data_IF_015374626438
#
_entry.id   IF_015374626438
#
_cell.length_a   1.000
_cell.length_b   1.000
_cell.length_c   1.000
_cell.angle_alpha   90.00
_cell.angle_beta   90.00
_cell.angle_gamma   90.00
#
_symmetry.space_group_name_H-M   'P 1'
#
loop_
_entity.id
_entity.type
_entity.pdbx_description
1 polymer ?
#
# COMPACT_ATOMS: atom_id res chain seq x y z
N UNK A 1 16.70 -12.77 -6.31
CA UNK A 1 18.07 -12.71 -5.41
C UNK A 1 17.24 -11.66 -4.41
N UNK A 2 17.36 -11.76 -3.10
CA UNK A 2 16.89 -11.15 -1.96
C UNK A 2 18.08 -10.78 -1.34
N UNK A 3 18.31 -9.26 -1.00
CA UNK A 3 19.26 -9.00 -0.50
C UNK A 3 18.90 -8.41 0.75
N UNK A 4 19.83 -8.48 1.89
CA UNK A 4 20.05 -8.28 2.99
C UNK A 4 20.56 -6.49 3.87
N UNK A 5 19.48 -5.87 4.05
CA UNK A 5 19.83 -4.53 3.99
C UNK A 5 20.42 -4.27 5.29
N UNK A 6 20.32 -5.31 6.48
CA UNK A 6 20.05 -5.10 7.91
C UNK A 6 21.62 -5.01 8.80
N UNK A 7 23.08 -5.48 7.54
CA UNK A 7 24.08 -5.23 8.03
C UNK A 7 25.35 -4.92 7.07
N UNK A 8 25.76 -4.06 7.53
CA UNK A 8 26.80 -3.40 7.13
C UNK A 8 28.14 -4.76 6.81
N UNK A 9 28.01 -5.53 7.27
CA UNK A 9 28.64 -6.66 8.07
C UNK A 9 29.19 -7.61 6.88
N UNK A 10 30.08 -7.67 5.78
CA UNK A 10 30.43 -8.49 4.73
C UNK A 10 29.70 -8.53 3.21
N UNK A 11 28.35 -7.65 2.96
CA UNK A 11 27.84 -8.46 1.65
C UNK A 11 28.59 -7.39 0.59
N UNK A 12 29.40 -7.69 -0.10
CA UNK A 12 29.79 -7.13 -1.27
C UNK A 12 28.66 -6.57 -2.16
N UNK A 13 27.73 -7.60 -2.13
CA UNK A 13 26.40 -6.96 -3.28
C UNK A 13 25.71 -5.68 -2.55
N UNK A 14 25.42 -5.75 -0.93
CA UNK A 14 24.88 -4.42 -0.28
C UNK A 14 25.41 -3.41 -0.76
N UNK A 15 27.10 -3.55 -1.02
CA UNK A 15 27.56 -2.07 -1.40
C UNK A 15 27.57 -1.50 -2.27
N UNK A 16 27.17 -2.54 -3.46
CA UNK A 16 26.90 -2.29 -5.56
C UNK A 16 25.30 -2.17 -5.71
N UNK A 17 24.66 -2.61 -4.58
CA UNK A 17 22.92 -2.75 -4.58
C UNK A 17 22.86 -0.76 -4.32
N UNK A 18 23.07 -0.49 -3.26
CA UNK A 18 23.41 0.89 -2.76
C UNK A 18 24.02 1.93 -3.56
N UNK A 19 25.04 1.63 -4.31
CA UNK A 19 25.84 2.50 -5.32
C UNK A 19 24.68 2.51 -6.56
N UNK A 20 23.97 1.39 -6.78
CA UNK A 20 23.20 1.61 -7.94
C UNK A 20 22.12 2.42 -7.59
N UNK A 21 21.47 2.43 -6.57
CA UNK A 21 20.42 2.86 -5.82
C UNK A 21 20.56 4.57 -5.64
N UNK A 22 21.61 4.56 -5.17
CA UNK A 22 22.15 5.87 -5.29
C UNK A 22 22.72 6.71 -6.92
N UNK A 23 23.01 5.97 -7.55
CA UNK A 23 23.08 6.48 -9.42
C UNK A 23 21.94 6.92 -9.65
N UNK A 24 20.67 6.38 -9.15
CA UNK A 24 19.46 6.63 -9.91
C UNK A 24 18.70 7.55 -8.66
N UNK A 25 19.61 8.31 -7.89
CA UNK A 25 18.83 9.56 -7.02
C UNK A 25 17.85 8.71 -5.88
N UNK A 26 18.06 7.37 -5.56
CA UNK A 26 17.08 6.67 -4.75
C UNK A 26 17.85 7.02 -3.40
N UNK A 27 16.95 6.96 -2.02
CA UNK A 27 17.03 6.39 -0.54
C UNK A 27 16.66 5.64 -0.08
N UNK A 28 17.35 4.79 0.62
CA UNK A 28 16.40 4.06 1.31
C UNK A 28 15.53 4.77 2.68
N UNK A 29 14.48 4.33 2.88
CA UNK A 29 13.91 4.66 3.71
C UNK A 29 13.50 4.19 5.51
N UNK A 30 14.29 2.44 5.39
CA UNK A 30 14.61 2.11 6.37
C UNK A 30 15.40 0.81 6.44
N UNK A 31 16.04 0.69 7.23
CA UNK A 31 17.25 -0.88 7.58
C UNK A 31 16.84 -1.78 8.70
N UNK A 32 15.38 -1.45 9.23
CA UNK A 32 14.76 -2.59 9.92
C UNK A 32 14.87 -3.69 9.44
N UNK A 33 14.71 -5.10 10.22
CA UNK A 33 13.84 -6.09 9.75
C UNK A 33 12.82 -6.41 9.80
N UNK A 34 12.57 -6.93 7.84
CA UNK A 34 10.89 -7.02 7.89
C UNK A 34 10.87 -8.46 7.84
N UNK A 35 11.71 -9.41 7.80
CA UNK A 35 11.67 -11.12 8.15
C UNK A 35 12.67 -11.26 9.15
N UNK A 36 12.04 -11.98 9.98
CA UNK A 36 13.14 -12.48 11.36
C UNK A 36 14.17 -11.08 11.18
N UNK A 37 14.94 -11.55 11.39
CA UNK A 37 16.44 -10.74 11.84
C UNK A 37 17.02 -9.78 10.64
N UNK A 38 15.99 -10.15 9.32
CA UNK A 38 16.61 -9.82 8.36
C UNK A 38 16.22 -8.71 7.02
N UNK A 39 16.60 -7.74 6.47
CA UNK A 39 15.52 -6.77 5.78
C UNK A 39 15.36 -7.35 4.28
N UNK A 40 14.65 -7.85 3.96
CA UNK A 40 14.69 -8.48 2.46
C UNK A 40 13.16 -7.72 1.80
N UNK A 41 12.64 -7.01 2.58
CA UNK A 41 11.69 -5.97 1.17
C UNK A 41 12.16 -4.27 2.13
N UNK A 42 12.29 -4.19 0.91
CA UNK A 42 13.00 -2.59 0.67
C UNK A 42 12.21 -1.52 0.12
N UNK A 43 12.20 -0.51 0.73
CA UNK A 43 11.39 0.79 0.66
C UNK A 43 12.19 2.13 -0.09
N UNK A 44 12.58 2.25 -1.16
CA UNK A 44 13.10 3.57 -1.38
C UNK A 44 12.34 4.71 -2.42
N UNK A 45 12.65 6.05 -2.06
CA UNK A 45 12.42 6.88 -2.43
C UNK A 45 13.27 8.13 -2.81
N UNK A 46 12.65 8.47 -4.13
CA UNK A 46 12.96 9.92 -4.73
C UNK A 46 12.18 11.15 -4.47
N UNK A 47 12.13 11.70 -3.05
CA UNK A 47 11.74 12.77 -2.62
C UNK A 47 12.83 13.76 -2.27
N UNK A 48 12.22 15.10 -1.95
CA UNK A 48 12.46 16.09 -1.47
C UNK A 48 12.04 16.84 0.30
N UNK A 49 11.25 15.49 -0.11
CA UNK A 49 10.55 16.18 0.91
C UNK A 49 10.67 14.73 2.31
N UNK A 50 10.63 15.42 3.83
CA UNK A 50 10.87 14.43 4.77
C UNK A 50 9.87 13.36 4.71
N UNK A 51 10.49 11.85 4.64
CA UNK A 51 9.60 10.64 4.89
C UNK A 51 9.93 10.06 6.17
N UNK A 52 8.43 9.39 6.80
CA UNK A 52 8.66 8.38 7.58
C UNK A 52 8.23 6.96 7.16
N UNK A 53 8.95 6.31 7.54
CA UNK A 53 8.95 4.77 7.67
C UNK A 53 8.68 4.36 8.25
N UNK A 54 8.00 3.56 8.93
CA UNK A 54 7.06 2.44 10.00
C UNK A 54 7.43 0.85 9.69
N UNK A 55 7.74 -0.08 10.16
CA UNK A 55 7.68 -1.58 10.27
C UNK A 55 7.09 -1.90 11.29
N UNK A 56 5.87 -2.35 10.80
CA UNK A 56 4.63 -2.85 11.50
C UNK A 56 5.17 -4.62 11.74
N UNK A 57 5.30 -5.04 13.06
CA UNK A 57 5.44 -6.07 13.80
C UNK A 57 4.38 -7.24 13.70
N UNK A 58 3.75 -7.26 12.65
CA UNK A 58 2.50 -8.45 13.14
C UNK A 58 3.39 -9.88 13.49
N UNK A 59 2.01 -11.03 14.06
CA UNK A 59 2.37 -12.21 14.55
C UNK A 59 1.37 -12.79 13.45
N UNK A 60 0.98 -12.51 12.51
CA UNK A 60 -0.39 -13.57 11.42
C UNK A 60 1.35 -13.92 10.57
N UNK A 61 1.87 -12.97 9.95
CA UNK A 61 2.81 -13.77 8.82
C UNK A 61 4.83 -13.77 9.07
N UNK A 62 5.17 -14.69 8.57
CA UNK A 62 6.61 -14.49 8.73
C UNK A 62 7.32 -13.12 8.27
N UNK A 63 6.67 -12.46 7.55
CA UNK A 63 6.45 -10.64 6.97
C UNK A 63 6.33 -9.93 7.75
N UNK A 64 6.96 -8.79 8.09
CA UNK A 64 6.64 -7.44 8.81
C UNK A 64 6.03 -6.18 7.80
N UNK A 65 5.59 -6.01 8.11
CA UNK A 65 4.32 -5.09 6.62
C UNK A 65 5.05 -3.64 6.90
N UNK A 66 5.86 -3.03 5.65
CA UNK A 66 6.14 -1.84 5.50
C UNK A 66 5.46 -0.85 5.14
N UNK A 67 5.62 0.51 5.87
CA UNK A 67 4.52 1.87 5.89
C UNK A 67 5.13 2.68 5.33
N UNK A 68 5.17 3.20 4.50
CA UNK A 68 5.57 4.50 4.00
C UNK A 68 4.70 5.71 4.17
N UNK A 69 5.30 6.90 4.84
CA UNK A 69 4.54 8.13 5.06
C UNK A 69 5.03 9.23 4.09
N UNK A 70 4.24 9.29 3.25
CA UNK A 70 4.84 11.00 1.86
C UNK A 70 4.25 12.15 2.20
N UNK A 71 4.54 12.89 3.05
CA UNK A 71 4.07 14.30 3.19
C UNK A 71 3.66 14.60 1.67
N UNK A 72 2.65 15.07 1.41
CA UNK A 72 2.09 15.85 0.40
C UNK A 72 1.81 16.92 0.58
N UNK A 73 2.45 17.72 -0.13
CA UNK A 73 2.28 19.20 -0.42
C UNK A 73 0.99 19.42 -1.33
N UNK A 74 0.04 18.99 -0.81
CA UNK A 74 -1.45 19.59 -1.43
C UNK A 74 -1.31 21.45 -1.73
N UNK A 75 -0.63 21.53 -2.56
CA UNK A 75 -0.50 22.50 -3.86
C UNK A 75 -2.51 22.60 -4.10
N UNK A 76 -2.71 23.52 -4.03
CA UNK A 76 -4.34 23.55 -4.39
C UNK A 76 -4.71 23.55 -5.87
N UNK A 77 -4.04 22.64 -6.65
CA UNK A 77 -4.38 22.82 -8.01
C UNK A 77 -5.12 23.67 -8.57
N UNK A 78 -5.11 25.19 -9.23
CA UNK A 78 -6.28 25.34 -10.11
C UNK A 78 -6.42 24.28 -11.00
N UNK A 79 -8.07 24.64 -10.84
CA UNK A 79 -8.92 23.76 -11.51
C UNK A 79 -8.39 23.84 -12.56
N UNK A 80 -7.76 23.16 -13.40
CA UNK A 80 -7.53 22.04 -14.82
C UNK A 80 -8.76 21.94 -14.61
N UNK A 81 -10.04 22.39 -15.67
CA UNK A 81 -10.94 22.02 -15.80
C UNK A 81 -10.61 19.90 -16.89
N UNK A 82 -10.48 19.38 -15.79
CA UNK A 82 -10.61 17.88 -16.25
C UNK A 82 -12.18 17.42 -15.65
N UNK A 83 -12.79 16.97 -16.40
CA UNK A 83 -14.00 16.19 -16.34
C UNK A 83 -13.75 14.78 -15.21
N UNK A 84 -13.44 15.56 -14.37
CA UNK A 84 -13.13 14.15 -13.07
C UNK A 84 -14.44 14.12 -12.28
N UNK A 85 -15.18 13.21 -12.25
CA UNK A 85 -16.50 12.71 -11.20
C UNK A 85 -15.98 12.50 -10.10
N UNK A 86 -16.19 13.86 -8.85
CA UNK A 86 -15.61 13.36 -7.87
C UNK A 86 -17.16 13.30 -7.31
N UNK A 87 -17.47 12.24 -6.77
CA UNK A 87 -18.81 11.87 -5.86
C UNK A 87 -18.19 12.31 -4.26
N UNK A 88 -18.69 13.35 -3.77
CA UNK A 88 -18.88 14.23 -2.44
C UNK A 88 -19.29 12.58 -1.67
N UNK A 89 -18.37 11.93 -0.99
CA UNK A 89 -18.12 11.14 0.26
C UNK A 89 -18.01 12.39 1.17
N UNK A 90 -19.07 12.98 1.70
CA UNK A 90 -19.30 13.55 3.27
C UNK A 90 -18.64 12.55 4.06
N UNK A 91 -18.00 12.57 5.14
CA UNK A 91 -16.91 11.22 6.04
C UNK A 91 -16.58 10.70 5.70
N UNK A 92 -15.50 10.75 4.62
CA UNK A 92 -13.87 9.95 4.52
C UNK A 92 -13.32 10.75 5.83
N UNK A 93 -13.78 10.20 7.22
CA UNK A 93 -12.90 10.06 8.27
C UNK A 93 -11.85 10.06 8.02
N UNK A 94 -10.70 10.72 8.02
CA UNK A 94 -9.19 10.63 7.78
C UNK A 94 -8.36 9.26 8.60
N UNK A 95 -7.76 8.61 8.29
CA UNK A 95 -7.37 7.17 9.41
C UNK A 95 -6.19 7.87 10.40
N UNK A 96 -5.69 9.15 9.86
CA UNK A 96 -4.87 9.20 11.66
C UNK A 96 -5.61 10.09 12.58
N UNK A 97 -7.51 10.63 12.11
CA UNK A 97 -8.09 10.99 12.96
C UNK A 97 -8.75 9.63 13.69
N UNK A 98 -8.90 8.35 13.62
CA UNK A 98 -9.03 7.87 14.31
C UNK A 98 -7.91 7.45 15.23
N UNK A 99 -6.86 7.40 14.64
CA UNK A 99 -6.04 6.88 15.69
C UNK A 99 -6.04 8.43 17.04
N UNK A 100 -6.16 9.12 17.04
CA UNK A 100 -6.12 10.11 18.01
C UNK A 100 -7.73 9.86 18.79
N UNK A 101 -8.55 9.21 18.25
CA UNK A 101 -10.53 9.52 18.52
C UNK A 101 -10.26 8.34 19.74
N UNK A 102 -9.53 7.99 20.30
CA UNK A 102 -9.42 7.14 21.62
C UNK A 102 -8.01 7.41 22.31
N UNK A 103 -8.06 7.61 24.00
CA UNK A 103 -7.15 7.39 24.44
C UNK A 103 -6.82 6.28 25.07
N UNK A 104 -7.48 4.90 24.74
CA UNK A 104 -6.95 3.87 24.42
C UNK A 104 -6.24 3.30 23.03
N UNK A 105 -4.94 3.01 23.25
CA UNK A 105 -4.49 2.86 21.98
C UNK A 105 -4.88 1.17 20.91
N UNK A 106 -5.62 0.45 21.92
CA UNK A 106 -5.85 -1.10 21.49
C UNK A 106 -7.31 -1.03 21.06
N UNK A 107 -7.99 0.39 21.59
CA UNK A 107 -9.58 0.46 21.15
C UNK A 107 -8.98 1.46 20.06
N UNK A 108 -8.13 2.48 19.76
CA UNK A 108 -8.12 3.02 18.58
C UNK A 108 -7.77 2.10 17.55
N UNK A 109 -6.62 1.14 17.69
CA UNK A 109 -6.00 0.35 16.31
C UNK A 109 -7.57 -1.11 16.40
N UNK A 110 -8.40 -1.04 17.10
CA UNK A 110 -9.46 -2.04 16.49
C UNK A 110 -10.36 -1.33 15.87
N UNK A 111 -10.30 -0.13 16.48
CA UNK A 111 -11.33 1.17 15.13
C UNK A 111 -10.76 1.07 13.86
N UNK A 112 -9.39 1.54 13.74
CA UNK A 112 -8.66 1.39 12.72
C UNK A 112 -9.23 -0.10 11.72
N UNK A 113 -8.64 -1.03 12.38
CA UNK A 113 -9.07 -2.20 11.82
C UNK A 113 -10.52 -2.65 11.11
N UNK A 114 -11.21 -2.00 12.40
CA UNK A 114 -12.58 -2.32 12.19
C UNK A 114 -13.53 -1.08 10.84
N UNK A 115 -12.46 -0.15 10.60
CA UNK A 115 -12.53 0.81 9.43
C UNK A 115 -11.73 0.40 8.04
N UNK A 116 -10.83 -0.06 7.75
CA UNK A 116 -10.28 -0.99 6.73
C UNK A 116 -10.96 -2.08 6.31
N UNK A 117 -11.29 -3.40 7.46
CA UNK A 117 -12.50 -3.68 7.06
C UNK A 117 -13.62 -3.52 6.10
N UNK A 118 -14.24 -2.76 6.85
CA UNK A 118 -15.27 -2.37 5.81
C UNK A 118 -15.56 -1.00 4.84
N UNK A 119 -13.89 -0.92 4.43
CA UNK A 119 -13.62 -0.09 3.58
C UNK A 119 -14.49 -0.52 2.08
N UNK A 120 -14.09 -2.04 2.49
CA UNK A 120 -13.98 -2.88 0.50
C UNK A 120 -15.83 -3.13 0.72
N UNK A 121 -16.56 -3.15 2.13
CA UNK A 121 -17.95 -3.71 2.21
C UNK A 121 -18.28 -2.71 1.30
N UNK A 122 -18.23 -1.24 1.84
CA UNK A 122 -19.10 0.52 1.82
C UNK A 122 -18.98 0.45 0.35
N UNK A 123 -17.38 0.14 0.00
CA UNK A 123 -17.14 0.68 -1.63
C UNK A 123 -17.86 -0.18 -2.91
N UNK A 124 -18.23 -1.54 -1.87
CA UNK A 124 -18.71 -2.66 -2.99
C UNK A 124 -20.10 -2.23 -3.22
N UNK A 125 -21.31 -1.65 -1.61
CA UNK A 125 -22.23 -1.30 -1.92
C UNK A 125 -22.43 0.08 -2.73
N UNK A 126 -21.49 1.34 -2.65
CA UNK A 126 -21.47 2.33 -3.26
C UNK A 126 -21.58 1.98 -4.25
N UNK A 127 -20.52 1.13 -4.99
CA UNK A 127 -20.46 0.44 -6.62
C UNK A 127 -22.30 -0.01 -7.50
N UNK A 128 -22.58 -0.79 -5.68
CA UNK A 128 -24.03 -1.31 -6.59
C UNK A 128 -25.27 -0.34 -6.78
N UNK A 129 -25.45 0.94 -5.29
CA UNK A 129 -26.25 1.59 -5.84
C UNK A 129 -26.13 2.41 -6.55
N UNK A 130 -25.09 3.28 -6.96
CA UNK A 130 -24.75 3.76 -8.44
C UNK A 130 -25.38 3.29 -9.70
N UNK A 131 -24.82 2.02 -10.10
CA UNK A 131 -25.34 1.06 -10.74
C UNK A 131 -26.32 0.75 -10.84
N UNK A 132 -27.35 1.01 -9.86
CA UNK A 132 -28.81 0.17 -9.81
C UNK A 132 -28.82 -0.86 -9.61
N UNK A 133 -28.20 -1.69 -9.53
CA UNK A 133 -27.85 -3.18 -9.48
C UNK A 133 -27.56 -4.08 -8.41
N UNK A 134 -27.99 -5.49 -8.42
CA UNK A 134 -27.99 -6.23 -7.64
C UNK A 134 -26.27 -6.87 -7.48
N UNK A 135 -25.92 -7.63 -6.54
CA UNK A 135 -24.29 -8.06 -6.92
C UNK A 135 -24.64 -9.25 -8.28
N UNK A 136 -26.09 -10.22 -7.92
CA UNK A 136 -26.17 -11.60 -8.77
C UNK A 136 -26.12 -11.11 -10.59
N UNK A 137 -26.53 -9.65 -10.63
CA UNK A 137 -26.61 -9.11 -12.01
C UNK A 137 -25.66 -8.47 -12.70
N UNK A 138 -24.67 -7.87 -11.83
CA UNK A 138 -23.27 -7.61 -12.08
C UNK A 138 -22.17 -8.56 -12.34
N UNK A 139 -22.58 -9.91 -11.42
CA UNK A 139 -22.23 -11.07 -12.00
C UNK A 139 -22.19 -11.84 -13.47
N UNK A 140 -23.15 -11.86 -13.46
CA UNK A 140 -24.04 -12.31 -15.09
C UNK A 140 -23.50 -11.08 -16.24
N UNK A 141 -23.89 -9.81 -16.02
CA UNK A 141 -23.18 -8.53 -16.79
C UNK A 141 -21.34 -9.24 -17.05
N UNK A 142 -20.57 -9.29 -15.83
CA UNK A 142 -18.81 -9.38 -15.87
C UNK A 142 -18.88 -11.10 -16.90
N UNK A 143 -19.71 -12.10 -16.70
CA UNK A 143 -19.48 -13.72 -17.44
C UNK A 143 -19.70 -12.89 -18.89
N UNK A 144 -20.58 -12.23 -19.73
CA UNK A 144 -21.02 -11.72 -20.88
C UNK A 144 -19.82 -10.82 -21.68
N UNK A 145 -19.22 -10.11 -20.84
CA UNK A 145 -18.00 -9.04 -22.11
C UNK A 145 -17.09 -9.94 -21.82
N UNK A 146 -16.75 -11.24 -21.58
CA UNK A 146 -15.56 -11.80 -21.69
C UNK A 146 -14.75 -12.10 -23.06
N UNK A 147 -15.22 -11.37 -23.99
CA UNK A 147 -14.32 -11.30 -25.07
C UNK A 147 -12.97 -10.21 -24.99
N UNK A 148 -13.00 -9.31 -24.25
CA UNK A 148 -12.14 -7.61 -24.64
C UNK A 148 -12.33 -7.40 -22.98
N UNK A 149 -11.51 -8.44 -21.83
CA UNK A 149 -10.75 -7.96 -21.09
C UNK A 149 -9.28 -8.44 -21.10
N UNK A 150 -8.69 -6.93 -20.43
CA UNK A 150 -7.29 -7.19 -20.57
C UNK A 150 -6.81 -8.07 -19.48
N UNK A 151 -6.27 -9.33 -20.41
CA UNK A 151 -6.12 -10.97 -20.00
C UNK A 151 -4.46 -10.68 -19.33
N UNK A 152 -3.85 -9.31 -18.57
CA UNK A 152 -2.20 -9.20 -18.50
C UNK A 152 -2.39 -8.60 -17.17
N UNK A 153 -3.81 -8.04 -16.42
CA UNK A 153 -3.87 -7.47 -15.59
C UNK A 153 -2.81 -7.73 -13.84
N UNK A 154 -2.34 -8.95 -13.95
CA UNK A 154 -1.64 -10.03 -12.93
C UNK A 154 -1.05 -11.39 -13.45
N UNK A 155 0.36 -11.34 -13.53
CA UNK A 155 0.62 -12.53 -13.97
C UNK A 155 1.56 -12.79 -12.69
N UNK A 156 0.91 -13.90 -12.13
CA UNK A 156 1.70 -14.63 -10.72
C UNK A 156 2.60 -15.52 -11.53
N UNK A 157 4.26 -15.22 -11.40
CA UNK A 157 5.43 -15.81 -11.34
C UNK A 157 5.13 -17.18 -10.97
N UNK A 158 5.19 -18.48 -11.32
CA UNK A 158 6.03 -19.14 -10.01
C UNK A 158 6.99 -19.12 -9.23
N UNK A 159 6.79 -19.16 -8.01
CA UNK A 159 7.98 -18.77 -6.84
C UNK A 159 8.93 -20.25 -7.10
N UNK A 160 10.49 -19.80 -7.62
CA UNK A 160 11.44 -20.45 -7.21
C UNK A 160 11.18 -21.09 -6.41
N UNK A 161 11.22 -22.92 -6.80
CA UNK A 161 11.45 -23.55 -5.18
C UNK A 161 12.31 -24.00 -5.35
N UNK A 162 13.04 -23.22 -4.79
CA UNK A 162 14.59 -23.21 -4.49
C UNK A 162 14.73 -23.11 -3.13
N UNK A 163 14.48 -23.70 -1.61
CA UNK A 163 15.00 -23.33 -1.06
C UNK A 163 16.33 -23.39 -0.68
#
# INVERSE_FOLDING_TARGET
>A
MNINIVSEKLNIKFSEYMDLLASYGLLDTHTFPTRESNCLDHCFVKSKLKTSTVVCHTTLTDQFSVMLSLPLKITSRTRINSTFSKTDHEAAIIPSELLCSNSNSQAALHNINKYFVNVGTNLAISILLRKHTNELELFKKSRQNTTSGPLNSFMLLPTDEME
#
